data_IF_587735875302
#
_entry.id   IF_587735875302
#
_cell.length_a   1.000
_cell.length_b   1.000
_cell.length_c   1.000
_cell.angle_alpha   90.00
_cell.angle_beta   90.00
_cell.angle_gamma   90.00
#
_symmetry.space_group_name_H-M   'P 1'
#
loop_
_entity.id
_entity.type
_entity.pdbx_description
1 polymer ?
#
# COMPACT_ATOMS: atom_id res chain seq x y z
N UNK A 1 31.25 8.92 8.46
CA UNK A 1 29.98 8.64 8.88
C UNK A 1 29.39 9.77 9.79
N UNK A 2 28.22 10.33 9.70
CA UNK A 2 26.89 9.69 9.27
C UNK A 2 26.73 9.41 7.87
N UNK A 3 26.00 8.48 7.22
CA UNK A 3 25.88 8.19 5.74
C UNK A 3 24.82 9.06 4.98
N UNK A 4 24.73 8.51 3.88
CA UNK A 4 23.41 9.67 3.17
C UNK A 4 24.34 10.94 2.34
N UNK A 5 25.24 11.03 1.79
CA UNK A 5 26.05 12.10 0.66
C UNK A 5 24.52 12.25 -0.12
N UNK A 6 23.67 13.74 0.25
CA UNK A 6 23.16 14.31 -0.78
C UNK A 6 23.91 15.95 -0.31
N UNK A 7 24.10 16.77 -1.55
CA UNK A 7 23.96 18.42 -1.46
C UNK A 7 23.05 18.54 -2.47
N UNK A 8 21.99 20.04 -1.69
CA UNK A 8 20.99 20.33 -2.62
C UNK A 8 21.75 21.11 -3.87
N UNK A 9 21.38 21.20 -5.14
CA UNK A 9 21.68 22.36 -5.92
C UNK A 9 20.03 23.09 -6.58
N UNK A 10 19.84 24.25 -7.11
CA UNK A 10 19.06 24.99 -7.18
C UNK A 10 17.95 24.70 -8.18
N UNK A 11 18.41 23.54 -9.44
CA UNK A 11 17.87 23.60 -10.42
C UNK A 11 17.08 22.45 -11.42
N UNK A 12 16.52 21.94 -9.99
CA UNK A 12 15.98 20.19 -10.41
C UNK A 12 16.16 18.93 -10.44
N UNK A 13 15.61 18.22 -10.54
CA UNK A 13 16.02 16.94 -10.64
C UNK A 13 16.10 16.21 -11.92
N UNK A 14 17.29 16.20 -12.46
CA UNK A 14 18.06 15.01 -13.55
C UNK A 14 18.34 14.24 -13.34
N UNK A 15 17.47 13.07 -13.47
CA UNK A 15 18.47 11.33 -13.75
C UNK A 15 19.57 11.19 -14.95
N UNK A 16 20.69 10.70 -13.78
CA UNK A 16 22.13 10.45 -14.77
C UNK A 16 22.04 9.37 -15.31
N UNK A 17 21.45 9.48 -16.97
CA UNK A 17 22.01 7.90 -17.56
C UNK A 17 23.24 8.19 -17.75
N UNK A 18 23.72 6.91 -16.86
CA UNK A 18 25.26 6.13 -17.25
C UNK A 18 25.31 4.94 -17.59
N UNK A 19 25.28 4.89 -18.39
CA UNK A 19 26.56 3.15 -18.79
C UNK A 19 25.52 1.81 -19.15
N UNK A 20 25.33 1.52 -20.43
CA UNK A 20 24.60 0.12 -21.18
C UNK A 20 26.25 -0.20 -20.86
N UNK A 21 25.96 -1.64 -19.83
CA UNK A 21 27.12 -2.55 -20.14
C UNK A 21 26.25 -3.65 -20.57
N UNK A 22 26.29 -4.22 -21.77
CA UNK A 22 25.99 -5.35 -21.97
C UNK A 22 26.78 -6.74 -21.58
N UNK A 23 26.43 -7.72 -20.69
CA UNK A 23 27.27 -8.88 -20.49
C UNK A 23 26.00 -10.02 -20.97
N UNK A 24 26.89 -10.48 -22.01
CA UNK A 24 26.09 -11.66 -22.95
C UNK A 24 26.96 -12.93 -21.49
N UNK A 25 25.70 -13.55 -20.75
CA UNK A 25 26.73 -14.72 -20.61
C UNK A 25 25.54 -15.99 -20.82
N UNK A 26 26.85 -16.91 -21.69
CA UNK A 26 25.96 -17.88 -22.14
C UNK A 26 25.71 -19.05 -20.79
N UNK A 27 24.50 -19.93 -21.33
CA UNK A 27 24.16 -21.26 -20.77
C UNK A 27 24.59 -22.46 -19.98
N UNK A 28 23.59 -22.39 -18.96
CA UNK A 28 23.82 -23.97 -18.17
C UNK A 28 22.17 -23.97 -17.96
N UNK A 29 21.19 -24.64 -18.83
CA UNK A 29 20.26 -25.06 -18.10
C UNK A 29 20.65 -26.52 -17.42
N UNK A 30 20.61 -26.82 -16.14
CA UNK A 30 20.06 -27.66 -14.93
C UNK A 30 18.63 -28.61 -15.62
N UNK A 31 18.97 -29.46 -16.56
CA UNK A 31 18.36 -30.51 -17.13
C UNK A 31 17.38 -31.38 -15.49
N UNK A 32 16.32 -31.05 -15.05
CA UNK A 32 15.46 -31.61 -14.48
C UNK A 32 15.19 -33.03 -14.72
N UNK A 33 15.78 -34.03 -14.58
CA UNK A 33 15.78 -35.02 -15.23
C UNK A 33 14.67 -35.49 -13.69
N UNK A 34 13.30 -36.27 -14.53
CA UNK A 34 12.35 -37.14 -13.64
C UNK A 34 12.83 -38.66 -13.37
N UNK A 35 13.00 -38.33 -12.05
CA UNK A 35 13.48 -39.86 -11.46
C UNK A 35 12.39 -40.16 -11.32
N UNK A 36 11.68 -41.03 -12.31
CA UNK A 36 10.47 -42.00 -11.92
C UNK A 36 11.10 -43.20 -11.59
N UNK A 37 11.24 -43.53 -10.23
CA UNK A 37 12.24 -44.58 -9.55
C UNK A 37 10.82 -45.53 -9.34
N UNK A 38 10.31 -46.38 -10.37
CA UNK A 38 8.99 -47.57 -9.78
C UNK A 38 10.26 -48.45 -9.16
N UNK A 39 9.89 -48.93 -8.05
CA UNK A 39 10.27 -50.05 -7.16
C UNK A 39 9.19 -51.14 -8.10
N UNK A 40 10.35 -52.71 -8.26
CA UNK A 40 9.21 -53.56 -9.13
C UNK A 40 10.34 -54.87 -8.08
N UNK A 41 9.69 -54.59 -6.44
CA UNK A 41 10.40 -55.98 -6.33
C UNK A 41 9.49 -56.29 -4.96
N UNK A 42 8.35 -56.24 -5.25
CA UNK A 42 7.64 -57.15 -4.23
C UNK A 42 6.80 -57.96 -4.39
N UNK A 43 7.47 -59.49 -5.61
CA UNK A 43 6.69 -60.46 -6.04
C UNK A 43 6.66 -61.35 -5.20
N UNK A 44 6.47 -62.42 -4.28
CA UNK A 44 6.45 -63.87 -3.76
C UNK A 44 6.40 -63.71 -2.25
N UNK A 45 5.39 -63.63 -1.74
CA UNK A 45 5.32 -63.96 -0.33
C UNK A 45 4.42 -65.11 -0.33
N UNK A 46 4.37 -66.63 0.00
CA UNK A 46 2.83 -67.29 -0.29
C UNK A 46 2.76 -66.87 1.18
N UNK A 47 1.41 -66.62 1.64
CA UNK A 47 0.47 -67.47 2.74
C UNK A 47 0.78 -66.42 3.68
N UNK A 48 -0.12 -65.37 3.59
CA UNK A 48 -1.35 -64.65 4.39
C UNK A 48 -2.41 -64.37 3.70
N UNK A 49 -3.56 -65.29 4.19
CA UNK A 49 -5.06 -65.18 3.80
C UNK A 49 -5.90 -63.85 4.08
N UNK A 50 -6.32 -63.76 3.30
CA UNK A 50 -7.21 -62.01 3.60
C UNK A 50 -8.10 -62.60 4.39
N UNK A 51 -8.80 -62.07 5.31
CA UNK A 51 -10.02 -61.77 5.70
C UNK A 51 -10.62 -60.37 5.71
N UNK A 52 -11.81 -60.66 4.16
CA UNK A 52 -12.20 -59.72 4.33
C UNK A 52 -13.15 -59.19 5.60
N UNK A 53 -13.75 -58.06 5.53
CA UNK A 53 -14.54 -57.41 6.15
C UNK A 53 -13.98 -57.53 8.04
N UNK A 54 -13.87 -56.08 8.46
CA UNK A 54 -14.05 -55.73 9.98
C UNK A 54 -13.09 -54.97 10.26
N UNK A 55 -13.31 -53.82 10.42
CA UNK A 55 -12.65 -52.63 11.18
C UNK A 55 -11.84 -51.71 10.36
N UNK A 56 -12.25 -50.50 9.87
CA UNK A 56 -11.31 -49.48 9.30
C UNK A 56 -10.79 -49.34 10.73
N UNK A 57 -9.73 -49.11 11.29
CA UNK A 57 -8.88 -48.56 11.84
C UNK A 57 -9.29 -47.14 11.59
N UNK A 58 -9.95 -46.45 13.17
CA UNK A 58 -10.49 -44.96 13.04
C UNK A 58 -8.42 -44.21 13.24
N UNK A 59 -8.11 -43.70 12.25
CA UNK A 59 -6.86 -43.35 12.54
C UNK A 59 -7.58 -41.89 13.43
N UNK A 60 -7.25 -41.38 14.80
CA UNK A 60 -7.38 -39.82 15.86
C UNK A 60 -6.74 -39.42 14.49
N UNK A 61 -7.07 -37.84 14.60
CA UNK A 61 -6.19 -36.74 14.54
C UNK A 61 -5.26 -36.42 13.73
N UNK A 62 -4.83 -36.85 12.32
CA UNK A 62 -3.91 -36.36 11.36
C UNK A 62 -4.10 -36.83 9.98
N UNK A 63 -5.37 -35.87 9.96
CA UNK A 63 -5.85 -36.19 8.15
C UNK A 63 -5.70 -33.91 7.83
N UNK A 64 -4.83 -33.52 8.63
CA UNK A 64 -4.95 -32.08 8.55
C UNK A 64 -3.79 -32.18 8.42
N UNK A 65 -3.05 -32.11 7.08
CA UNK A 65 -1.78 -31.56 6.40
C UNK A 65 -1.84 -30.13 7.15
N UNK A 66 -0.79 -29.41 7.01
CA UNK A 66 0.00 -28.18 7.56
C UNK A 66 -0.96 -27.47 6.66
N UNK A 67 -1.77 -27.01 7.27
CA UNK A 67 -2.68 -25.54 6.06
C UNK A 67 -1.57 -24.55 5.66
N UNK A 68 -1.63 -23.96 4.46
CA UNK A 68 -0.79 -22.81 3.74
C UNK A 68 -0.52 -21.95 4.57
N UNK A 69 0.86 -21.69 4.37
CA UNK A 69 1.62 -20.74 5.30
C UNK A 69 0.55 -19.76 5.32
N UNK A 70 0.37 -18.82 6.42
CA UNK A 70 0.22 -17.27 6.21
C UNK A 70 1.14 -16.50 6.50
N UNK A 71 1.01 -15.55 6.44
CA UNK A 71 2.08 -14.43 6.46
C UNK A 71 0.79 -12.84 6.72
N UNK A 72 1.26 -11.77 7.18
CA UNK A 72 0.52 -10.77 8.10
C UNK A 72 1.24 -9.67 6.76
N UNK A 73 0.03 -8.92 6.48
CA UNK A 73 -0.27 -8.19 5.16
C UNK A 73 -0.55 -7.45 6.26
N UNK A 74 0.18 -5.45 6.00
CA UNK A 74 0.06 -4.22 7.50
C UNK A 74 0.29 -3.31 6.56
N UNK A 75 -0.92 -2.09 7.11
CA UNK A 75 -0.56 -1.07 6.69
C UNK A 75 -0.26 -0.12 8.10
N UNK A 76 0.53 0.68 8.21
CA UNK A 76 0.87 1.53 9.21
C UNK A 76 0.25 3.26 8.49
N UNK A 77 -0.48 3.61 9.62
CA UNK A 77 -1.10 4.99 9.35
C UNK A 77 -0.68 6.39 9.76
N UNK A 78 0.09 7.18 9.28
CA UNK A 78 0.51 8.08 10.23
C UNK A 78 0.47 9.44 9.46
N UNK A 79 0.68 10.48 10.36
CA UNK A 79 1.04 12.08 9.75
C UNK A 79 1.91 12.41 9.31
N UNK A 80 1.78 12.46 7.80
CA UNK A 80 2.97 12.87 7.65
C UNK A 80 3.80 14.12 7.25
N UNK A 81 3.48 14.79 8.21
CA UNK A 81 4.68 16.08 8.83
C UNK A 81 4.97 15.71 10.42
N UNK A 82 4.67 14.47 11.30
CA UNK A 82 4.93 14.51 12.56
C UNK A 82 5.56 12.73 12.49
N UNK A 83 5.16 12.30 11.67
CA UNK A 83 5.38 11.10 12.02
C UNK A 83 4.38 10.14 12.96
N UNK A 84 3.54 10.79 13.72
CA UNK A 84 2.41 10.33 14.58
C UNK A 84 1.53 9.29 13.95
N UNK A 85 0.87 7.88 14.93
CA UNK A 85 0.51 7.29 14.34
C UNK A 85 -1.22 7.87 14.33
N UNK A 86 -1.59 7.39 13.27
CA UNK A 86 -3.45 7.71 13.08
C UNK A 86 -4.23 6.35 12.81
N UNK A 87 -5.90 6.67 14.32
CA UNK A 87 -6.10 5.68 13.94
C UNK A 87 -7.67 6.26 13.11
N UNK A 88 -8.28 5.34 12.39
CA UNK A 88 -9.75 5.84 12.05
C UNK A 88 -9.22 5.73 10.61
N UNK A 89 -8.47 5.49 10.07
CA UNK A 89 -8.68 5.53 8.43
C UNK A 89 -8.95 4.10 8.26
N UNK A 90 -9.77 3.91 6.88
CA UNK A 90 -10.40 2.88 6.39
C UNK A 90 -9.71 2.51 5.09
N UNK A 91 -9.07 1.24 4.98
CA UNK A 91 -8.31 0.59 3.93
C UNK A 91 -9.24 -0.49 3.59
N UNK A 92 -9.67 -1.03 1.64
CA UNK A 92 -9.84 -1.77 1.06
C UNK A 92 -8.97 -2.75 0.74
N UNK A 93 -9.01 -4.26 1.50
CA UNK A 93 -7.38 -4.55 0.68
C UNK A 93 -7.23 -5.36 -0.76
N UNK A 94 -6.81 -5.52 -1.50
CA UNK A 94 -6.99 -5.90 -2.92
C UNK A 94 -5.78 -7.03 -3.28
N UNK A 95 -5.52 -8.14 -3.89
CA UNK A 95 -5.19 -9.07 -4.49
C UNK A 95 -4.86 -8.60 -5.79
N UNK A 96 -3.65 -8.38 -6.15
CA UNK A 96 -3.37 -8.62 -7.78
C UNK A 96 -3.30 -9.84 -8.27
N UNK A 97 -4.45 -10.01 -9.52
CA UNK A 97 -4.74 -11.33 -10.04
C UNK A 97 -4.88 -11.84 -11.44
N UNK A 98 -5.10 -10.28 -12.29
CA UNK A 98 -4.58 -10.07 -13.32
C UNK A 98 -3.52 -9.98 -14.33
N UNK A 99 -2.25 -9.95 -13.49
CA UNK A 99 -0.73 -9.68 -14.06
C UNK A 99 -0.57 -8.62 -14.48
N UNK A 100 -1.17 -7.21 -14.36
CA UNK A 100 -0.95 -6.45 -14.65
C UNK A 100 -0.68 -5.15 -13.82
N UNK A 101 0.24 -4.71 -13.55
CA UNK A 101 1.31 -4.12 -12.65
C UNK A 101 0.42 -2.51 -12.33
N UNK A 102 0.07 -2.21 -11.21
CA UNK A 102 -0.75 -1.76 -10.20
C UNK A 102 -2.20 -2.24 -9.85
N UNK A 103 -3.23 -1.17 -8.87
CA UNK A 103 -4.32 -1.49 -8.84
C UNK A 103 -5.07 -1.47 -9.49
N UNK A 104 -6.31 -2.22 -9.86
CA UNK A 104 -7.36 -2.01 -11.10
C UNK A 104 -8.69 -2.31 -10.62
N UNK A 105 -9.29 -1.45 -9.98
CA UNK A 105 -10.39 -2.09 -9.44
C UNK A 105 -11.81 -2.19 -10.30
N UNK A 106 -11.63 -1.59 -11.69
CA UNK A 106 -12.44 -1.52 -12.61
C UNK A 106 -11.79 -2.40 -13.53
N UNK A 107 -13.02 -2.49 -14.43
CA UNK A 107 -12.52 -3.48 -15.71
C UNK A 107 -13.40 -4.64 -16.04
N UNK A 108 -12.95 -4.84 -17.10
CA UNK A 108 -13.33 -6.30 -17.82
C UNK A 108 -12.45 -7.66 -16.93
N UNK A 109 -11.28 -7.03 -16.45
CA UNK A 109 -10.74 -8.01 -15.72
C UNK A 109 -10.03 -7.40 -14.13
N UNK A 110 -10.85 -6.76 -13.48
CA UNK A 110 -10.33 -6.55 -12.11
C UNK A 110 -9.29 -7.42 -11.32
N UNK A 111 -8.64 -6.49 -10.09
CA UNK A 111 -8.29 -7.28 -9.42
C UNK A 111 -9.65 -7.61 -8.07
N UNK A 112 -8.82 -8.36 -7.17
CA UNK A 112 -9.74 -9.63 -6.06
C UNK A 112 -9.69 -8.16 -5.05
N UNK A 113 -10.96 -7.65 -4.68
CA UNK A 113 -11.09 -6.99 -3.08
C UNK A 113 -11.27 -8.72 -2.14
N UNK A 114 -9.93 -8.49 -1.29
CA UNK A 114 -9.81 -9.29 -0.05
C UNK A 114 -10.76 -8.70 1.09
N UNK A 115 -12.24 -9.61 1.50
CA UNK A 115 -12.86 -9.46 2.68
C UNK A 115 -13.35 -8.32 3.04
N UNK A 116 -13.87 -7.58 3.98
CA UNK A 116 -14.25 -6.48 4.73
C UNK A 116 -13.05 -5.19 4.71
N UNK A 117 -13.70 -4.48 4.81
CA UNK A 117 -12.59 -2.94 4.80
C UNK A 117 -11.80 -2.88 6.47
N UNK A 118 -10.89 -2.69 6.68
CA UNK A 118 -10.30 -2.31 7.80
C UNK A 118 -10.02 -1.28 8.41
N UNK A 119 -10.10 -0.70 9.42
CA UNK A 119 -9.77 0.57 9.99
C UNK A 119 -8.69 0.36 10.85
N UNK A 120 -7.85 1.60 10.62
CA UNK A 120 -6.68 1.40 11.55
C UNK A 120 -6.78 1.94 12.86
N UNK A 121 -6.13 0.86 13.86
CA UNK A 121 -6.51 1.01 15.74
C UNK A 121 -5.90 2.57 15.97
N UNK A 122 -5.43 2.61 17.38
CA UNK A 122 -4.87 4.04 17.86
C UNK A 122 -3.70 4.39 17.05
N UNK A 123 -3.00 3.09 17.39
CA UNK A 123 -1.48 2.96 17.27
C UNK A 123 -0.94 2.60 15.46
N UNK A 124 -2.39 3.03 14.77
CA UNK A 124 -2.40 3.66 13.29
C UNK A 124 -1.94 1.78 12.66
N UNK A 125 -2.32 1.24 13.02
CA UNK A 125 -2.16 -0.22 12.36
C UNK A 125 -3.29 -1.10 11.69
N UNK A 126 -3.48 -1.91 10.78
CA UNK A 126 -4.49 -2.55 9.96
C UNK A 126 -3.62 -3.62 9.59
N UNK A 127 -4.04 -5.15 9.97
CA UNK A 127 -3.43 -5.93 9.52
C UNK A 127 -4.67 -6.87 9.13
N UNK A 128 -4.09 -7.77 8.04
CA UNK A 128 -4.51 -9.20 7.63
C UNK A 128 -3.84 -10.32 7.60
N UNK A 129 -4.20 -11.78 7.88
CA UNK A 129 -2.89 -12.89 8.01
C UNK A 129 -3.83 -13.59 6.40
N UNK A 130 -2.41 -13.65 5.50
CA UNK A 130 -2.94 -13.92 3.86
C UNK A 130 -2.17 -14.94 3.51
N UNK A 131 -2.17 -15.69 2.58
CA UNK A 131 -1.17 -16.50 1.96
C UNK A 131 -0.03 -15.83 1.38
N UNK A 132 0.78 -16.20 0.64
CA UNK A 132 1.43 -15.90 -0.46
C UNK A 132 1.20 -15.44 -1.87
N UNK A 133 1.30 -13.95 -1.93
CA UNK A 133 0.31 -13.13 -3.38
C UNK A 133 1.22 -11.60 -3.50
N UNK A 134 0.96 -10.91 -4.17
CA UNK A 134 0.54 -9.13 -4.36
C UNK A 134 -0.65 -8.64 -4.30
N UNK A 135 -0.12 -7.99 -3.04
CA UNK A 135 -1.43 -7.47 -2.10
C UNK A 135 -1.32 -5.45 -2.48
N UNK A 136 -2.06 -5.17 -2.65
CA UNK A 136 -2.45 -3.22 -2.51
C UNK A 136 -3.50 -3.19 -1.28
N UNK A 137 -2.92 -2.00 -0.62
CA UNK A 137 -3.94 -1.46 0.21
C UNK A 137 -4.29 -0.18 -0.42
N UNK A 138 -6.01 -0.24 -0.56
CA UNK A 138 -6.70 0.69 -0.57
C UNK A 138 -7.22 2.02 -0.11
N UNK A 139 -6.55 3.13 0.70
CA UNK A 139 -7.66 3.66 1.05
C UNK A 139 -8.54 4.63 0.89
N UNK A 140 -9.90 4.02 1.49
CA UNK A 140 -11.34 4.45 0.83
C UNK A 140 -11.70 5.82 1.76
N UNK A 141 -11.05 5.86 2.75
CA UNK A 141 -11.47 7.26 3.89
C UNK A 141 -9.90 7.45 4.44
N UNK A 142 -9.79 8.81 5.00
CA UNK A 142 -8.50 9.41 5.35
C UNK A 142 -9.23 9.24 7.19
N UNK A 143 -8.51 9.52 8.23
CA UNK A 143 -8.54 9.58 9.47
C UNK A 143 -9.59 11.14 9.40
N UNK A 144 -10.50 11.11 10.98
CA UNK A 144 -10.82 12.31 11.13
C UNK A 144 -10.09 13.78 11.04
N UNK A 145 -9.98 14.56 10.03
CA UNK A 145 -9.22 15.99 10.13
C UNK A 145 -7.68 16.01 9.17
N UNK A 146 -8.37 14.65 8.33
CA UNK A 146 -6.98 14.62 7.40
C UNK A 146 -7.81 14.56 6.18
N UNK A 147 -6.84 15.06 4.71
CA UNK A 147 -7.19 15.09 3.73
C UNK A 147 -7.07 13.58 3.01
N UNK A 148 -7.83 13.00 2.09
CA UNK A 148 -7.87 11.84 1.32
C UNK A 148 -6.80 11.94 0.67
N UNK A 149 -5.25 10.85 0.23
CA UNK A 149 -4.60 11.21 -0.66
C UNK A 149 -5.49 11.30 -2.35
N UNK A 150 -4.44 12.13 -3.06
CA UNK A 150 -5.18 11.94 -4.70
C UNK A 150 -5.18 10.41 -4.73
N UNK A 151 -3.67 10.05 -4.65
CA UNK A 151 -3.39 8.39 -5.06
C UNK A 151 -3.34 7.77 -3.93
N UNK A 152 -4.64 7.28 -3.45
CA UNK A 152 -4.44 6.13 -2.04
C UNK A 152 -4.30 5.10 -2.50
N UNK A 153 -3.56 4.42 -3.31
CA UNK A 153 -3.52 3.13 -3.23
C UNK A 153 -1.84 3.12 -2.82
N UNK A 154 -1.33 1.83 -2.02
CA UNK A 154 -0.16 1.71 -1.01
C UNK A 154 0.15 0.31 -1.52
N UNK A 155 1.53 0.13 -2.70
CA UNK A 155 1.51 -1.10 -2.88
C UNK A 155 2.47 -1.47 -4.10
N UNK A 156 2.91 -2.32 -5.07
CA UNK A 156 2.88 -3.83 -4.33
C UNK A 156 2.96 -4.44 -3.20
N UNK A 157 3.05 -5.17 -2.12
CA UNK A 157 3.59 -5.52 -1.49
C UNK A 157 3.32 -7.06 -1.57
N UNK A 158 4.92 -7.29 -1.63
CA UNK A 158 4.84 -9.12 -2.00
C UNK A 158 5.36 -9.78 -1.01
N UNK A 159 3.90 -10.82 -0.52
CA UNK A 159 4.33 -11.72 0.05
C UNK A 159 4.58 -13.42 -0.18
N UNK A 160 5.71 -13.59 0.26
CA UNK A 160 6.50 -14.71 -0.28
C UNK A 160 6.64 -15.91 0.32
N UNK A 161 7.14 -17.04 0.21
CA UNK A 161 7.37 -17.98 1.59
C UNK A 161 8.63 -17.29 2.20
N UNK A 162 9.83 -16.72 1.76
CA UNK A 162 10.52 -16.31 2.14
C UNK A 162 10.51 -15.16 3.00
N UNK A 163 9.69 -14.43 3.29
CA UNK A 163 9.50 -13.26 4.23
C UNK A 163 8.00 -13.89 5.07
N UNK A 164 7.74 -14.87 4.96
CA UNK A 164 5.83 -14.73 5.28
C UNK A 164 5.96 -15.16 6.39
N UNK A 165 6.85 -15.39 7.47
CA UNK A 165 6.74 -15.19 8.81
C UNK A 165 7.36 -14.25 9.53
N UNK A 166 7.75 -13.11 8.91
CA UNK A 166 7.87 -11.87 8.92
C UNK A 166 6.77 -10.74 8.75
N UNK A 167 6.11 -11.32 7.38
CA UNK A 167 4.74 -10.38 6.81
C UNK A 167 5.76 -9.26 6.03
N UNK A 168 4.58 -8.24 5.39
CA UNK A 168 4.97 -7.48 4.88
C UNK A 168 4.32 -5.91 5.57
N UNK A 169 4.44 -4.82 5.50
CA UNK A 169 4.21 -3.70 6.17
C UNK A 169 4.32 -2.55 4.78
N UNK A 170 3.10 -1.51 4.91
CA UNK A 170 3.62 -0.22 3.95
C UNK A 170 3.04 0.99 4.47
N UNK A 171 3.76 2.36 5.16
CA UNK A 171 3.44 3.11 5.36
C UNK A 171 2.87 4.09 4.40
N UNK A 172 1.62 4.46 4.90
CA UNK A 172 0.74 5.36 4.39
C UNK A 172 -0.16 6.91 5.07
N UNK A 173 0.76 7.55 4.57
CA UNK A 173 0.63 9.14 5.27
C UNK A 173 -0.47 9.97 4.89
N UNK A 174 -0.87 10.51 5.60
CA UNK A 174 -1.65 12.04 5.19
C UNK A 174 -1.61 13.20 5.70
N UNK A 175 -1.89 14.32 4.76
CA UNK A 175 -1.55 15.22 5.26
C UNK A 175 -2.83 16.24 5.84
N UNK A 176 -3.01 16.62 7.57
CA UNK A 176 -3.89 17.57 7.95
C UNK A 176 -4.42 18.12 7.17
N UNK A 177 -5.30 18.35 7.07
CA UNK A 177 -6.56 19.38 6.62
C UNK A 177 -6.67 20.45 7.31
N UNK A 178 -5.82 21.61 6.97
CA UNK A 178 -5.98 23.15 7.28
C UNK A 178 -7.08 23.51 7.99
N UNK A 179 -6.97 23.87 9.61
CA UNK A 179 -7.71 24.76 9.98
C UNK A 179 -7.89 25.99 9.17
N UNK A 180 -9.44 26.41 8.71
CA UNK A 180 -9.18 27.86 8.38
C UNK A 180 -10.29 28.26 9.74
N UNK A 181 -9.15 29.02 10.21
CA UNK A 181 -9.64 29.77 11.40
C UNK A 181 -10.60 31.05 10.63
N UNK A 182 -11.91 31.00 10.88
CA UNK A 182 -12.16 32.31 10.27
C UNK A 182 -11.81 33.42 10.37
N UNK A 183 -10.81 34.25 9.01
CA UNK A 183 -10.53 35.34 8.60
C UNK A 183 -11.68 36.44 9.65
N UNK A 184 -11.40 37.08 10.61
CA UNK A 184 -11.42 38.36 11.14
C UNK A 184 -11.84 38.95 10.02
N UNK A 185 -13.17 39.26 9.22
CA UNK A 185 -13.45 39.95 8.68
C UNK A 185 -13.64 41.74 9.00
N UNK A 186 -12.16 42.37 8.25
CA UNK A 186 -12.22 43.76 8.54
C UNK A 186 -13.45 44.52 8.78
N UNK A 187 -13.49 45.75 9.71
CA UNK A 187 -14.95 46.08 10.07
C UNK A 187 -15.19 46.93 8.31
N UNK A 188 -16.41 46.60 7.83
CA UNK A 188 -17.32 47.05 6.62
C UNK A 188 -17.08 48.21 6.86
N UNK A 189 -15.63 49.26 5.78
CA UNK A 189 -16.57 50.75 5.93
C UNK A 189 -17.38 51.08 5.40
N UNK A 190 -18.21 51.65 6.30
CA UNK A 190 -19.50 52.16 5.48
C UNK A 190 -19.21 53.36 4.91
N UNK A 191 -18.62 53.18 3.56
CA UNK A 191 -18.82 54.40 2.70
C UNK A 191 -20.40 55.20 3.11
N UNK A 192 -20.56 56.26 3.58
CA UNK A 192 -21.52 57.26 4.12
C UNK A 192 -20.99 58.32 2.57
N UNK A 193 -22.09 57.83 1.49
CA UNK A 193 -22.00 58.94 0.72
C UNK A 193 -22.54 60.32 1.08
N UNK A 194 -21.97 61.21 1.53
CA UNK A 194 -22.46 62.70 2.19
C UNK A 194 -21.99 63.63 1.12
N UNK A 195 -22.56 63.96 -0.09
CA UNK A 195 -22.53 65.36 -0.41
C UNK A 195 -22.66 66.94 0.42
N UNK A 196 -21.70 67.37 0.32
CA UNK A 196 -22.12 68.63 0.70
C UNK A 196 -20.94 69.34 0.42
N UNK A 197 -21.83 70.55 -0.64
CA UNK A 197 -20.29 72.12 -0.53
C UNK A 197 -19.67 71.97 -1.25
N UNK A 198 -19.61 72.66 -2.75
CA UNK A 198 -18.78 73.95 -3.58
C UNK A 198 -18.00 74.86 -3.14
N UNK A 199 -16.75 74.26 -3.34
CA UNK A 199 -15.62 75.55 -3.10
C UNK A 199 -14.74 75.88 -4.68
N UNK A 200 -14.93 76.49 -5.09
CA UNK A 200 -14.30 77.30 -6.56
C UNK A 200 -13.58 78.21 -5.61
N UNK A 201 -12.07 77.88 -5.95
CA UNK A 201 -11.18 78.24 -4.97
C UNK A 201 -10.17 79.03 -7.02
N UNK A 202 -10.42 80.50 -6.89
CA UNK A 202 -9.55 80.66 -8.06
C UNK A 202 -8.41 81.16 -7.57
N UNK A 203 -7.59 80.89 -8.10
CA UNK A 203 -5.90 81.31 -8.20
C UNK A 203 -5.79 81.79 -9.27
N UNK A 204 -5.64 83.51 -9.12
CA UNK A 204 -5.01 84.23 -9.64
C UNK A 204 -3.58 84.53 -9.09
N UNK A 205 -2.26 84.63 -9.37
CA UNK A 205 -1.71 85.19 -8.97
C UNK A 205 -0.48 84.91 -10.25
N UNK A 206 -0.55 86.23 -10.64
CA UNK A 206 0.38 87.16 -11.34
C UNK A 206 1.90 87.22 -10.99
N UNK A 207 2.60 87.07 -12.24
CA UNK A 207 4.46 87.60 -12.81
C UNK A 207 5.09 87.65 -11.43
N UNK A 208 6.77 87.41 -11.71
CA UNK A 208 7.61 88.09 -11.58
C UNK A 208 8.48 87.40 -12.59
#
# INVERSE_FOLDING_TARGET
>A
MAPNGFRRSRDGWRARVLGTATVALLLSTPSYAAAAGADPAVRNRPGIASPAAGGAARCPDHCEGPGLPLGDVTVVKEDAMTGNPLGGAVFQLWEETNGIPGLQTTGSDPDTSIGDTCTTAADGTCTRTLPTGVYYWQESQAPPGYDLPVNPVFGALVLTPENIAEGVTVTAENTATPVTVGGVAPPARTDRVGEVGRASCRSTVSAR
#
